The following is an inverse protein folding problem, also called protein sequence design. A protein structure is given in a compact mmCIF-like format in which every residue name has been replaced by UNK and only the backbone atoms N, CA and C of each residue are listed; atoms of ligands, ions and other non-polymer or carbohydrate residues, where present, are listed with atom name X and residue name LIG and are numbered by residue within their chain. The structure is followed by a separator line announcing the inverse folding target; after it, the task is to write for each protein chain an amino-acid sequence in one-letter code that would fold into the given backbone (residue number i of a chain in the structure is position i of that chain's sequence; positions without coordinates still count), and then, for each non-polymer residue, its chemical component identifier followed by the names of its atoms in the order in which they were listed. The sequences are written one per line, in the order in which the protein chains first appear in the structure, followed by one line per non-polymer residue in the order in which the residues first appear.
data_IF_564166826116
#
_entry.id   IF_564166826116
#
_cell.length_a   1.000
_cell.length_b   1.000
_cell.length_c   1.000
_cell.angle_alpha   90.00
_cell.angle_beta   90.00
_cell.angle_gamma   90.00
#
_symmetry.space_group_name_H-M   'P 1'
#
loop_
_entity.id
_entity.type
_entity.pdbx_description
1 polymer ?
#
# COMPACT_ATOMS: atom_id res chain seq x y z
N UNK A 1 25.79 0.10 -2.76
CA UNK A 1 24.89 1.66 -2.49
C UNK A 1 24.28 1.56 -1.02
N UNK A 2 24.21 2.73 -0.49
CA UNK A 2 23.59 2.76 0.37
C UNK A 2 22.58 3.81 0.27
N UNK A 3 21.24 3.07 0.60
CA UNK A 3 19.96 3.91 0.21
C UNK A 3 20.05 5.58 0.96
N UNK A 4 20.74 5.36 2.43
CA UNK A 4 20.11 6.37 3.48
C UNK A 4 20.16 7.58 2.75
N UNK A 5 19.37 8.92 3.04
CA UNK A 5 19.23 10.05 2.35
C UNK A 5 19.11 10.26 0.94
N UNK A 6 18.98 9.17 0.30
CA UNK A 6 19.12 9.37 -0.96
C UNK A 6 17.79 9.63 -1.21
N UNK A 7 17.40 10.55 -2.90
CA UNK A 7 15.48 10.58 -3.85
C UNK A 7 15.05 8.99 -3.72
N UNK A 8 16.14 8.10 -3.68
CA UNK A 8 15.53 6.51 -3.59
C UNK A 8 14.89 5.93 -2.73
N UNK A 9 15.64 6.03 -1.88
CA UNK A 9 14.74 5.96 -0.36
C UNK A 9 13.37 6.62 0.26
N UNK A 10 13.27 8.22 -0.54
CA UNK A 10 12.31 8.91 -0.06
C UNK A 10 11.15 8.63 -0.52
N UNK A 11 11.18 8.39 -1.72
CA UNK A 11 10.65 7.59 -2.29
C UNK A 11 9.97 6.18 -2.58
N UNK A 12 10.76 4.86 -2.14
CA UNK A 12 10.34 4.01 -1.04
C UNK A 12 9.16 4.29 0.45
N UNK A 13 9.70 5.44 0.45
CA UNK A 13 8.90 5.53 1.67
C UNK A 13 7.35 6.04 1.16
N UNK A 14 7.43 6.66 0.78
CA UNK A 14 6.46 7.58 -0.50
C UNK A 14 5.28 6.00 -0.81
N UNK A 15 5.87 5.36 -1.67
CA UNK A 15 5.65 4.75 -2.46
C UNK A 15 4.53 3.75 -0.83
N UNK A 16 5.48 2.95 0.23
CA UNK A 16 5.11 2.28 1.04
C UNK A 16 3.57 3.11 1.63
N UNK A 17 3.75 4.68 2.14
CA UNK A 17 2.65 4.86 1.98
C UNK A 17 1.57 5.00 1.73
N UNK A 18 1.66 5.34 -0.03
CA UNK A 18 0.39 5.43 -0.80
C UNK A 18 -0.09 3.79 -1.10
N UNK A 19 0.95 2.34 -1.60
CA UNK A 19 0.47 1.16 -0.96
C UNK A 19 -0.89 1.32 0.30
N UNK A 20 -0.09 1.65 1.30
CA UNK A 20 -0.38 1.34 2.48
C UNK A 20 -1.89 1.84 2.38
N UNK A 21 -2.69 3.48 2.05
CA UNK A 21 -3.63 3.81 1.56
C UNK A 21 -4.56 3.55 0.70
N UNK A 22 -3.70 3.15 -0.06
CA UNK A 22 -4.57 2.04 -1.53
C UNK A 22 -5.11 0.52 -1.22
N UNK A 23 -4.44 0.11 0.01
CA UNK A 23 -5.26 -1.30 0.52
C UNK A 23 -6.34 -0.78 1.36
N UNK A 24 -6.57 0.19 2.35
CA UNK A 24 -7.68 0.44 3.06
C UNK A 24 -8.75 1.20 2.26
N UNK A 25 -8.06 1.88 1.47
CA UNK A 25 -9.43 1.99 0.23
C UNK A 25 -9.94 1.11 -0.30
N UNK A 26 -9.24 0.22 -0.63
CA UNK A 26 -9.78 -0.92 -1.91
C UNK A 26 -10.51 -2.00 -0.80
N UNK A 27 -10.58 -2.11 0.59
CA UNK A 27 -10.70 -3.05 1.53
C UNK A 27 -12.28 -2.15 1.79
N UNK A 28 -12.28 -0.78 1.75
CA UNK A 28 -13.79 0.03 1.57
C UNK A 28 -14.59 -0.09 0.51
N UNK A 29 -14.05 0.07 -0.74
CA UNK A 29 -15.01 -0.07 -1.64
C UNK A 29 -15.33 -1.54 -1.91
N UNK A 30 -14.40 -2.73 -1.48
CA UNK A 30 -15.19 -3.75 -1.50
C UNK A 30 -16.55 -4.20 -0.54
N UNK A 31 -16.33 -3.34 0.40
CA UNK A 31 -17.61 -3.32 1.34
C UNK A 31 -18.68 -2.56 0.83
N UNK A 32 -18.26 -1.56 0.14
CA UNK A 32 -19.72 -0.68 -0.56
C UNK A 32 -20.20 -1.49 -1.66
N UNK A 33 -19.01 -2.49 -2.26
CA UNK A 33 -19.76 -3.15 -3.70
C UNK A 33 -20.05 -4.51 -3.16
N UNK A 34 -20.20 -4.72 -1.99
CA UNK A 34 -20.73 -6.35 -1.18
C UNK A 34 -22.46 -5.19 -0.96
N UNK A 35 -22.46 -4.46 -0.45
CA UNK A 35 -23.83 -3.93 0.30
C UNK A 35 -24.70 -3.77 -1.00
N UNK A 36 -23.95 -3.10 -2.06
CA UNK A 36 -24.63 -3.17 -3.72
C UNK A 36 -25.21 -4.60 -3.90
N UNK A 37 -25.08 -5.93 -3.90
CA UNK A 37 -24.70 -7.09 -4.38
C UNK A 37 -23.79 -7.45 -5.32
N UNK A 38 -23.08 -6.74 -5.31
CA UNK A 38 -21.93 -7.01 -6.69
C UNK A 38 -20.88 -7.65 -6.08
N UNK A 39 -20.90 -8.94 -5.38
CA UNK A 39 -20.09 -9.96 -5.22
C UNK A 39 -18.92 -9.97 -5.93
N UNK A 40 -18.81 -10.36 -6.83
CA UNK A 40 -17.66 -10.45 -7.58
C UNK A 40 -16.51 -9.30 -7.93
N UNK A 41 -17.47 -8.37 -7.77
CA UNK A 41 -16.58 -6.75 -8.01
C UNK A 41 -15.90 -6.99 -6.24
N UNK A 42 -16.51 -6.97 -5.03
CA UNK A 42 -16.19 -7.03 -4.23
C UNK A 42 -14.96 -8.02 -3.99
N UNK A 43 -15.21 -8.82 -4.55
CA UNK A 43 -13.93 -10.01 -4.33
C UNK A 43 -12.56 -9.36 -5.15
N UNK A 44 -12.84 -8.72 -5.82
CA UNK A 44 -11.68 -8.10 -6.72
C UNK A 44 -11.18 -7.30 -6.50
N UNK A 45 -11.49 -6.35 -5.19
CA UNK A 45 -11.41 -4.94 -4.63
C UNK A 45 -10.51 -5.54 -3.48
N UNK A 46 -10.59 -6.52 -2.44
CA UNK A 46 -10.16 -7.57 -2.23
C UNK A 46 -8.89 -8.13 -2.13
N UNK A 47 -9.17 -8.25 -3.52
CA UNK A 47 -7.72 -9.06 -3.90
C UNK A 47 -7.00 -8.01 -4.04
N UNK A 48 -7.54 -6.97 -4.98
CA UNK A 48 -6.03 -5.95 -5.38
C UNK A 48 -6.10 -5.53 -3.97
N UNK A 49 -6.77 -5.03 -2.97
CA UNK A 49 -6.04 -5.12 -1.44
C UNK A 49 -4.80 -5.51 -1.14
N UNK A 50 -4.91 -6.90 -1.15
CA UNK A 50 -3.89 -8.01 -1.12
C UNK A 50 -2.85 -7.33 -1.72
N UNK A 51 -2.81 -7.78 -2.98
CA UNK A 51 -1.85 -7.44 -4.00
C UNK A 51 -1.09 -5.78 -3.49
N UNK A 52 -1.74 -4.73 -3.44
CA UNK A 52 -0.89 -3.22 -2.90
C UNK A 52 -0.59 -4.00 -1.64
N UNK A 53 -0.84 -4.78 -0.79
CA UNK A 53 0.03 -5.17 0.74
C UNK A 53 1.10 -5.85 0.50
N UNK A 54 1.19 -6.58 -0.51
CA UNK A 54 2.70 -7.16 -1.10
C UNK A 54 3.21 -6.24 -1.56
N UNK A 55 2.88 -5.36 -2.58
CA UNK A 55 3.63 -3.95 -3.06
C UNK A 55 4.48 -3.37 -1.88
N UNK A 56 3.65 -2.81 -1.05
CA UNK A 56 3.82 -2.28 0.51
C UNK A 56 4.98 -2.94 1.16
N UNK A 57 4.72 -4.32 1.60
CA UNK A 57 5.76 -5.50 2.21
C UNK A 57 6.91 -5.38 1.18
N UNK A 58 7.12 -5.03 0.24
CA UNK A 58 7.97 -5.22 -0.53
C UNK A 58 8.79 -4.03 -0.48
N UNK A 59 7.88 -2.87 -0.41
CA UNK A 59 8.58 -1.45 -0.82
C UNK A 59 9.43 -1.09 0.88
N UNK A 60 8.65 -1.54 1.68
CA UNK A 60 9.01 -1.86 3.34
C UNK A 60 10.20 -2.27 3.43
N UNK A 61 10.62 -3.48 2.84
CA UNK A 61 11.94 -4.48 2.85
C UNK A 61 13.29 -3.73 2.39
N UNK A 62 12.54 -3.12 1.39
CA UNK A 62 14.25 -2.37 0.88
C UNK A 62 14.56 -0.75 1.41
N UNK A 63 13.86 -0.99 2.33
CA UNK A 63 14.04 0.72 3.55
C UNK A 63 15.45 -0.38 4.57
N UNK A 64 16.15 0.74 4.60
CA UNK A 64 17.35 0.34 5.39
C UNK A 64 16.84 0.15 7.27
N UNK A 65 16.25 1.06 7.61
CA UNK A 65 15.69 1.37 8.60
C UNK A 65 16.53 2.57 9.48
N UNK A 66 15.85 3.36 10.31
CA UNK A 66 16.02 4.38 10.95
C UNK A 66 14.83 5.19 11.17
N UNK A 67 15.43 6.40 11.36
CA UNK A 67 14.35 7.82 11.74
C UNK A 67 14.21 8.16 10.35
N UNK A 68 12.65 8.06 10.14
CA UNK A 68 11.90 8.50 8.91
C UNK A 68 10.75 8.82 9.36
N UNK A 69 10.87 10.06 8.55
CA UNK A 69 9.59 11.18 8.77
C UNK A 69 8.84 10.72 7.52
N UNK A 70 7.30 9.93 8.02
CA UNK A 70 6.27 10.05 7.34
C UNK A 70 5.48 11.06 6.85
N UNK A 71 5.40 12.13 6.31
CA UNK A 71 4.75 13.04 6.05
C UNK A 71 3.79 12.64 4.75
N UNK A 72 2.15 12.69 5.41
CA UNK A 72 1.09 12.08 4.45
C UNK A 72 0.11 13.67 3.48
#
# INVERSE_FOLDING_TARGET
MKLKDSKTEKNLLASFAGESQARNRYTYFAGVAKKAGYEQIAAIFLDTADNEKEHAKRFFKLLEGGEVEITA
#
